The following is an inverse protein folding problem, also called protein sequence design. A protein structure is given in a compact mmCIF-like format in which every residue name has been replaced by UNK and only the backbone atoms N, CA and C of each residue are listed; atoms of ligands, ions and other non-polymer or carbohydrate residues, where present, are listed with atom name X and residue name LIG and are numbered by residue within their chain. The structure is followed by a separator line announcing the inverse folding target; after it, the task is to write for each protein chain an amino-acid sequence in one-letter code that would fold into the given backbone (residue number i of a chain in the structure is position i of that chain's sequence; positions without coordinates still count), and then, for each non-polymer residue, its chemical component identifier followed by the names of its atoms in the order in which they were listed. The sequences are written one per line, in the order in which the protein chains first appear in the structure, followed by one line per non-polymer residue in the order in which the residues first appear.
data_IF_808561499116
#
_entry.id   IF_808561499116
#
_cell.length_a   1.000
_cell.length_b   1.000
_cell.length_c   1.000
_cell.angle_alpha   90.00
_cell.angle_beta   90.00
_cell.angle_gamma   90.00
#
_symmetry.space_group_name_H-M   'P 1'
#
loop_
_entity.id
_entity.type
_entity.pdbx_description
1 polymer ?
#
# COMPACT_ATOMS: atom_id res chain seq x y z
N UNK A 1 -7.10 20.47 -7.52
CA UNK A 1 -6.40 19.40 -8.35
C UNK A 1 -6.57 18.14 -6.99
N UNK A 2 -6.63 17.16 -8.05
CA UNK A 2 -5.83 15.60 -7.34
C UNK A 2 -5.23 15.27 -7.30
N UNK A 3 -4.75 14.11 -6.39
CA UNK A 3 -2.99 13.55 -6.43
C UNK A 3 -3.68 12.30 -5.85
N UNK A 4 -2.57 11.06 -6.67
CA UNK A 4 -2.77 9.57 -6.12
C UNK A 4 -1.25 9.32 -5.25
N UNK A 5 -1.18 8.99 -4.34
CA UNK A 5 -0.41 8.94 -3.22
C UNK A 5 -0.32 7.21 -2.98
N UNK A 6 0.76 6.94 -4.18
CA UNK A 6 1.29 5.36 -3.92
C UNK A 6 2.44 4.93 -2.97
N UNK A 7 1.66 4.13 -2.02
CA UNK A 7 2.63 3.65 -0.97
C UNK A 7 3.09 2.36 -1.56
N UNK A 8 4.22 2.43 -1.52
CA UNK A 8 5.24 0.98 -1.99
C UNK A 8 5.90 0.64 -0.69
N UNK A 9 5.58 -0.84 -0.20
CA UNK A 9 6.25 -1.74 0.67
C UNK A 9 6.50 -2.69 0.41
N UNK A 10 7.32 -3.57 1.26
CA UNK A 10 7.60 -5.07 0.90
C UNK A 10 7.60 -6.01 2.07
N UNK A 11 6.13 -6.14 3.04
CA UNK A 11 6.00 -6.16 3.96
C UNK A 11 6.60 -8.23 3.97
N UNK A 12 6.79 -8.64 4.62
CA UNK A 12 7.34 -10.34 4.98
C UNK A 12 6.85 -10.84 6.60
N UNK A 13 5.45 -11.82 6.56
CA UNK A 13 4.67 -11.89 5.78
C UNK A 13 3.81 -10.74 5.20
N UNK A 14 3.50 -10.62 4.01
CA UNK A 14 2.30 -9.81 3.80
C UNK A 14 1.40 -9.29 4.88
N UNK A 15 0.90 -8.04 5.11
CA UNK A 15 0.01 -8.01 6.28
C UNK A 15 -0.20 -6.40 6.47
N UNK A 16 -1.08 -6.00 7.10
CA UNK A 16 -1.34 -4.40 7.36
C UNK A 16 -1.44 -4.25 8.93
N UNK A 17 -1.58 -3.70 9.05
CA UNK A 17 -0.50 -2.49 8.51
C UNK A 17 0.86 -2.92 8.39
N UNK A 18 1.70 -2.01 7.03
CA UNK A 18 2.58 -2.69 6.62
C UNK A 18 3.37 -2.76 6.99
N UNK A 19 4.18 -1.49 7.63
CA UNK A 19 5.29 -1.41 9.01
C UNK A 19 5.26 -2.58 9.72
N UNK A 20 4.59 -3.01 10.21
CA UNK A 20 4.74 -4.53 11.33
C UNK A 20 5.67 -5.49 10.83
N UNK A 21 5.40 -5.56 9.01
CA UNK A 21 5.71 -6.87 8.77
C UNK A 21 7.37 -6.40 7.72
N UNK A 22 7.74 -5.17 7.99
CA UNK A 22 8.72 -4.72 7.45
C UNK A 22 10.41 -5.30 8.60
N UNK A 23 11.59 -5.33 7.81
CA UNK A 23 12.53 -5.30 9.11
C UNK A 23 12.61 -3.77 9.47
N UNK A 24 12.60 -2.60 8.78
CA UNK A 24 12.64 -1.20 9.27
C UNK A 24 11.41 -1.38 10.61
N UNK A 25 10.43 -1.50 9.92
CA UNK A 25 9.30 -1.38 11.38
C UNK A 25 9.42 -2.65 12.39
N UNK A 26 9.90 -3.83 12.11
CA UNK A 26 10.11 -4.39 13.30
C UNK A 26 11.40 -3.62 14.44
N UNK A 27 12.37 -3.13 13.74
CA UNK A 27 13.24 -2.15 14.55
C UNK A 27 13.28 -0.62 15.29
N UNK A 28 11.60 -0.37 14.95
CA UNK A 28 11.38 1.00 15.40
C UNK A 28 10.98 0.05 17.14
N UNK A 29 11.24 0.85 18.01
CA UNK A 29 10.59 0.77 19.42
C UNK A 29 8.80 0.74 19.81
N UNK A 30 8.45 0.03 19.97
CA UNK A 30 7.31 -0.08 20.02
C UNK A 30 5.97 1.33 20.95
N UNK A 31 6.93 2.28 21.77
CA UNK A 31 5.97 3.27 21.69
C UNK A 31 6.45 4.20 20.66
N UNK A 32 7.43 4.67 20.01
CA UNK A 32 7.40 5.02 18.76
C UNK A 32 6.68 4.81 17.82
N UNK A 33 6.33 3.30 17.24
CA UNK A 33 5.33 2.93 16.66
C UNK A 33 4.36 3.42 16.81
N UNK A 34 3.64 3.45 18.10
CA UNK A 34 2.32 4.02 18.62
C UNK A 34 2.26 5.48 18.24
N UNK A 35 3.20 6.39 18.61
CA UNK A 35 3.52 7.60 18.37
C UNK A 35 3.00 8.01 17.06
N UNK A 36 4.03 7.39 15.83
CA UNK A 36 3.71 7.69 14.55
C UNK A 36 2.46 7.03 14.33
N UNK A 37 1.82 5.84 14.50
CA UNK A 37 0.48 5.44 14.03
C UNK A 37 -0.48 6.60 14.56
N UNK A 38 -0.50 6.98 15.97
CA UNK A 38 -1.38 8.23 16.49
C UNK A 38 -1.17 9.57 15.68
N UNK A 39 0.11 9.70 15.46
CA UNK A 39 -0.35 11.28 14.50
C UNK A 39 -0.33 10.88 12.99
N UNK A 40 -0.26 9.82 12.28
CA UNK A 40 -0.98 9.55 11.18
C UNK A 40 -2.63 9.18 10.88
N UNK A 41 -3.11 9.31 12.16
CA UNK A 41 -4.31 8.92 12.42
C UNK A 41 -5.13 10.06 12.49
N UNK A 42 -4.44 10.90 13.05
CA UNK A 42 -4.85 12.70 13.57
C UNK A 42 -4.61 13.19 12.19
N UNK A 43 -3.65 13.16 11.01
CA UNK A 43 -3.21 13.82 9.92
C UNK A 43 -4.43 13.29 9.08
N UNK A 44 -5.16 11.86 9.07
CA UNK A 44 -6.20 11.59 8.11
C UNK A 44 -7.38 11.85 8.14
N UNK A 45 -7.86 11.76 9.79
CA UNK A 45 -8.74 12.19 10.69
C UNK A 45 -9.09 13.97 9.75
N UNK A 46 -8.09 14.85 10.26
CA UNK A 46 -7.44 16.44 9.56
C UNK A 46 -8.09 16.56 8.06
N UNK A 47 -7.77 16.20 7.37
CA UNK A 47 -7.63 15.62 5.73
C UNK A 47 -9.23 15.11 5.56
N UNK A 48 -9.80 14.19 6.11
CA UNK A 48 -10.76 13.94 6.00
C UNK A 48 -11.82 14.86 6.21
N UNK A 49 -11.81 15.46 7.54
CA UNK A 49 -12.80 16.52 7.63
C UNK A 49 -12.47 17.56 6.95
N UNK A 50 -11.30 18.38 6.39
CA UNK A 50 -11.11 19.58 5.30
C UNK A 50 -12.07 19.02 3.86
N UNK A 51 -12.07 17.56 3.51
CA UNK A 51 -12.69 17.24 2.31
C UNK A 51 -11.81 16.92 1.73
N UNK A 52 -10.26 16.95 2.26
CA UNK A 52 -8.63 16.71 1.03
C UNK A 52 -8.54 15.24 1.19
N UNK A 53 -8.89 13.99 2.25
CA UNK A 53 -9.26 12.69 1.89
C UNK A 53 -10.00 12.41 0.62
N UNK A 54 -9.73 12.22 -0.64
CA UNK A 54 -11.02 11.00 -1.18
C UNK A 54 -11.46 9.97 -0.96
N UNK A 55 -9.95 9.07 -0.70
CA UNK A 55 -10.00 7.21 -0.59
C UNK A 55 -8.17 7.51 -0.63
N UNK A 56 -7.97 6.33 0.60
CA UNK A 56 -7.15 5.09 0.53
C UNK A 56 -7.53 3.78 0.95
N UNK A 57 -6.68 3.21 0.25
CA UNK A 57 -6.86 1.28 0.77
C UNK A 57 -5.67 0.66 0.65
N UNK A 58 -5.44 0.01 1.87
CA UNK A 58 -4.65 -1.03 1.73
C UNK A 58 -4.38 -2.40 0.48
N UNK A 59 -3.79 -2.35 -0.48
CA UNK A 59 -3.80 -3.68 -1.13
C UNK A 59 -3.09 -5.00 -0.51
N UNK A 60 -4.04 -5.93 -1.39
CA UNK A 60 -3.85 -7.25 -0.90
C UNK A 60 -1.97 -7.67 -1.60
N UNK A 61 -1.65 -8.54 -1.01
CA UNK A 61 -0.35 -9.28 -1.60
C UNK A 61 -0.81 -9.27 -3.46
N UNK A 62 0.77 -8.36 -4.09
CA UNK A 62 0.65 -8.67 -5.71
C UNK A 62 0.32 -10.09 -6.12
N UNK A 63 1.04 -11.14 -5.29
CA UNK A 63 1.14 -12.74 -5.73
C UNK A 63 -0.98 -13.09 -5.58
N UNK A 64 -1.52 -12.18 -5.18
CA UNK A 64 -3.09 -12.54 -5.47
C UNK A 64 -3.66 -11.95 -6.52
N UNK A 65 -2.95 -10.88 -7.48
CA UNK A 65 -2.95 -9.59 -8.51
C UNK A 65 -3.39 -11.21 -9.80
N UNK A 66 -4.49 -10.34 -10.86
CA UNK A 66 -4.56 -10.78 -12.04
C UNK A 66 -4.39 -9.85 -13.26
N UNK A 67 -2.95 -10.20 -14.00
CA UNK A 67 -3.11 -9.08 -14.96
C UNK A 67 -3.89 -9.38 -16.19
N UNK A 68 -4.81 -8.57 -17.16
CA UNK A 68 -5.86 -8.58 -18.39
C UNK A 68 -4.77 -7.69 -19.30
N UNK A 69 -4.48 -8.66 -20.62
CA UNK A 69 -3.53 -7.85 -21.45
C UNK A 69 -4.74 -7.88 -22.64
N UNK A 70 -4.54 -7.21 -23.46
CA UNK A 70 -5.00 -7.05 -24.67
C UNK A 70 -4.32 -6.13 -25.89
N UNK A 71 -4.10 -7.25 -26.98
CA UNK A 71 -3.51 -6.82 -28.21
C UNK A 71 -4.60 -7.43 -29.37
N UNK A 72 -4.51 -6.06 -29.94
CA UNK A 72 -5.71 -6.38 -31.14
C UNK A 72 -7.13 -6.81 -30.39
N UNK A 73 -7.45 -7.79 -31.17
CA UNK A 73 -8.74 -8.95 -31.12
C UNK A 73 -8.47 -9.89 -29.57
N UNK A 74 -6.98 -10.41 -29.70
CA UNK A 74 -6.47 -11.07 -28.69
C UNK A 74 -6.89 -10.31 -27.20
N UNK A 75 -6.96 -11.37 -26.22
CA UNK A 75 -7.20 -11.15 -25.03
C UNK A 75 -6.36 -12.47 -23.85
N UNK A 76 -5.15 -11.91 -23.43
CA UNK A 76 -4.69 -12.86 -22.48
C UNK A 76 -4.66 -12.57 -21.12
N UNK A 77 -4.76 -13.25 -20.45
CA UNK A 77 -5.10 -13.21 -18.64
C UNK A 77 -3.99 -13.98 -18.21
N UNK A 78 -2.79 -13.18 -16.72
CA UNK A 78 -1.81 -14.07 -16.11
C UNK A 78 -2.04 -13.65 -14.80
N UNK A 79 -1.43 -14.75 -13.96
CA UNK A 79 -1.74 -14.78 -12.79
C UNK A 79 -0.46 -13.64 -12.09
N UNK A 80 -0.38 -13.04 -11.37
CA UNK A 80 0.47 -11.48 -10.61
C UNK A 80 0.27 -10.49 -11.52
N UNK A 81 1.20 -9.40 -10.90
CA UNK A 81 1.41 -8.19 -11.10
C UNK A 81 1.83 -8.01 -12.15
N UNK A 82 1.54 -6.84 -12.90
CA UNK A 82 1.61 -6.55 -14.44
C UNK A 82 3.36 -6.07 -14.80
N UNK A 83 4.61 -6.37 -14.02
CA UNK A 83 5.37 -6.68 -13.85
C UNK A 83 6.22 -6.81 -12.27
N UNK A 84 7.15 -8.30 -12.28
CA UNK A 84 7.75 -8.13 -11.59
C UNK A 84 8.85 -7.16 -11.38
N UNK A 85 8.80 -6.57 -10.18
CA UNK A 85 9.42 -5.00 -9.53
C UNK A 85 9.90 -5.71 -8.22
N UNK A 86 11.13 -5.39 -8.50
CA UNK A 86 11.71 -5.89 -6.37
C UNK A 86 11.48 -4.06 -6.27
N UNK A 87 10.66 -4.12 -5.06
CA UNK A 87 10.36 -3.11 -4.39
C UNK A 87 11.86 -2.82 -3.51
N UNK A 88 12.28 -1.70 -3.79
CA UNK A 88 14.09 -0.89 -3.36
C UNK A 88 13.90 -0.66 -2.15
#
# INVERSE_FOLDING_TARGET
MKYLILIHSNPEPWGHPTIDFTEIGRAIPAAEKEAMNKDFEELLTDLSAKGELVSGQALGPAAGAKLYRTEGRQRVTTDGPYAEAKDR
#
